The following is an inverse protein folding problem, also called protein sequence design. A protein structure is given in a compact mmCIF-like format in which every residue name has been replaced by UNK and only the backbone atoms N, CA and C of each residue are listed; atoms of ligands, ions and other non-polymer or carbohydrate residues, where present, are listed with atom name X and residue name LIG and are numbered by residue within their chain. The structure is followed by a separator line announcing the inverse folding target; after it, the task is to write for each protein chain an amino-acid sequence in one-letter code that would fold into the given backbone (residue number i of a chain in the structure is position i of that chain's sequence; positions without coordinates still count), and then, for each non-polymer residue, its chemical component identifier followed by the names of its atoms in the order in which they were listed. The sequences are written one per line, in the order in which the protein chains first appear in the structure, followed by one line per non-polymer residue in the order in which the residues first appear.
data_IF_991177472502
#
_entry.id   IF_991177472502
#
_cell.length_a   1.000
_cell.length_b   1.000
_cell.length_c   1.000
_cell.angle_alpha   90.00
_cell.angle_beta   90.00
_cell.angle_gamma   90.00
#
_symmetry.space_group_name_H-M   'P 1'
#
loop_
_entity.id
_entity.type
_entity.pdbx_description
1 polymer ?
#
# COMPACT_ATOMS: atom_id res chain seq x y z
N UNK A 1 12.66 19.20 7.56
CA UNK A 1 11.86 19.30 7.44
C UNK A 1 10.66 19.73 6.52
N UNK A 2 11.02 20.38 5.83
CA UNK A 2 10.25 20.81 4.19
C UNK A 2 10.04 19.25 3.15
N UNK A 3 10.40 18.46 3.12
CA UNK A 3 10.58 16.65 2.49
C UNK A 3 9.59 15.67 2.83
N UNK A 4 9.55 15.99 4.49
CA UNK A 4 8.62 15.27 5.24
C UNK A 4 7.76 15.63 5.14
N UNK A 5 7.50 17.10 5.05
CA UNK A 5 5.92 17.80 4.58
C UNK A 5 5.51 17.46 3.11
N UNK A 6 6.00 17.58 2.15
CA UNK A 6 6.22 16.78 0.61
C UNK A 6 5.61 15.48 0.43
N UNK A 7 6.42 14.75 1.37
CA UNK A 7 5.90 12.90 1.30
C UNK A 7 4.67 12.57 1.68
N UNK A 8 4.42 13.50 3.17
CA UNK A 8 3.32 13.27 4.03
C UNK A 8 1.89 13.91 3.12
N UNK A 9 2.21 14.65 2.01
CA UNK A 9 1.37 15.70 0.89
C UNK A 9 1.12 14.36 0.34
N UNK A 10 1.88 14.23 -0.40
CA UNK A 10 2.21 13.17 -1.89
C UNK A 10 1.50 11.54 -1.17
N UNK A 11 1.64 11.17 -0.07
CA UNK A 11 0.58 9.93 0.19
C UNK A 11 -0.52 10.49 0.34
N UNK A 12 -0.64 12.06 1.48
CA UNK A 12 -2.70 12.15 1.70
C UNK A 12 -3.05 12.72 0.59
N UNK A 13 -2.37 13.01 -0.61
CA UNK A 13 -3.46 13.73 -1.93
C UNK A 13 -3.27 12.21 -2.68
N UNK A 14 -2.37 11.26 -2.80
CA UNK A 14 -2.90 10.32 -3.50
C UNK A 14 -4.07 9.45 -2.93
N UNK A 15 -3.97 9.66 -1.39
CA UNK A 15 -5.37 8.78 -0.45
C UNK A 15 -6.35 9.76 -0.98
N UNK A 16 -6.96 11.05 -0.79
CA UNK A 16 -7.77 12.08 -1.42
C UNK A 16 -7.98 11.65 -2.45
N UNK A 17 -7.08 11.95 -3.88
CA UNK A 17 -7.67 11.83 -4.81
C UNK A 17 -8.24 10.43 -5.22
N UNK A 18 -8.17 9.36 -4.50
CA UNK A 18 -8.97 8.09 -4.78
C UNK A 18 -10.42 8.39 -3.63
N UNK A 19 -10.39 9.50 -2.77
CA UNK A 19 -12.19 9.83 -2.25
C UNK A 19 -12.64 10.46 -3.52
N UNK A 20 -11.96 11.43 -4.36
CA UNK A 20 -12.38 12.66 -4.54
C UNK A 20 -13.23 12.30 -5.91
N UNK A 21 -12.73 11.08 -6.45
CA UNK A 21 -13.52 10.60 -7.87
C UNK A 21 -13.89 9.51 -7.78
N UNK A 22 -14.11 8.64 -6.54
CA UNK A 22 -15.69 7.77 -5.73
C UNK A 22 -16.65 8.82 -6.43
N UNK A 23 -16.90 9.10 -6.83
CA UNK A 23 -18.05 10.53 -6.97
C UNK A 23 -19.79 9.02 -6.82
N UNK A 24 -20.48 9.66 -6.62
CA UNK A 24 -21.55 9.18 -5.80
C UNK A 24 -22.60 8.23 -6.68
N UNK A 25 -21.66 7.88 -8.06
CA UNK A 25 -22.32 6.75 -8.51
C UNK A 25 -23.21 5.65 -7.99
N UNK A 26 -24.33 6.13 -7.79
CA UNK A 26 -25.29 4.63 -7.10
C UNK A 26 -25.07 3.84 -8.04
N UNK A 27 -24.69 2.57 -7.83
CA UNK A 27 -24.96 1.27 -9.09
C UNK A 27 -26.14 1.27 -9.53
N UNK A 28 -26.23 1.76 -10.80
CA UNK A 28 -27.19 1.90 -11.90
C UNK A 28 -28.18 -0.11 -12.02
N UNK A 29 -27.83 -1.03 -11.42
CA UNK A 29 -27.76 -2.20 -11.71
C UNK A 29 -27.34 -3.24 -10.58
N UNK A 30 -27.92 -4.35 -9.88
CA UNK A 30 -27.49 -5.40 -8.82
C UNK A 30 -26.19 -5.98 -9.81
N UNK A 31 -25.95 -5.82 -10.73
CA UNK A 31 -24.66 -6.71 -11.35
C UNK A 31 -23.75 -5.39 -10.59
N UNK A 32 -23.79 -4.34 -11.02
CA UNK A 32 -22.67 -2.93 -10.09
C UNK A 32 -22.61 -3.35 -9.14
N UNK A 33 -23.26 -2.99 -8.29
CA UNK A 33 -23.48 -3.11 -6.60
C UNK A 33 -23.05 -5.02 -6.41
N UNK A 34 -23.30 -5.35 -6.75
CA UNK A 34 -22.66 -7.06 -6.46
C UNK A 34 -21.31 -7.26 -6.82
N UNK A 35 -20.91 -6.42 -8.23
CA UNK A 35 -19.24 -6.32 -8.30
C UNK A 35 -18.56 -5.35 -7.63
N UNK A 36 -19.21 -4.15 -6.69
CA UNK A 36 -18.23 -3.31 -6.18
C UNK A 36 -18.56 -3.95 -4.42
N UNK A 37 -19.46 -4.67 -4.65
CA UNK A 37 -19.13 -5.77 -3.03
C UNK A 37 -18.30 -6.56 -3.06
N UNK A 38 -18.66 -6.87 -3.83
CA UNK A 38 -16.59 -8.69 -4.47
C UNK A 38 -15.64 -7.29 -4.34
N UNK A 39 -15.59 -6.01 -4.50
CA UNK A 39 -14.32 -5.76 -4.97
C UNK A 39 -13.67 -5.07 -3.79
N UNK A 40 -15.11 -4.48 -2.62
CA UNK A 40 -14.44 -3.93 -1.31
C UNK A 40 -14.23 -4.99 -0.34
N UNK A 41 -14.95 -6.32 -1.00
CA UNK A 41 -14.69 -7.45 0.41
C UNK A 41 -13.24 -7.94 0.38
N UNK A 42 -12.43 -7.71 -1.57
CA UNK A 42 -11.51 -9.10 -1.79
C UNK A 42 -10.11 -7.60 -1.22
N UNK A 43 -11.07 -6.20 -1.16
CA UNK A 43 -9.83 -5.35 -0.51
C UNK A 43 -9.82 -5.15 0.83
N UNK A 44 -10.35 -5.19 1.33
CA UNK A 44 -10.79 -5.67 2.85
C UNK A 44 -10.13 -6.71 3.59
N UNK A 45 -10.20 -7.79 2.50
CA UNK A 45 -8.86 -9.24 2.80
C UNK A 45 -7.99 -9.08 2.57
N UNK A 46 -7.59 -8.35 1.73
CA UNK A 46 -6.15 -8.21 1.11
C UNK A 46 -5.32 -6.96 2.51
N UNK A 47 -6.32 -5.71 2.82
CA UNK A 47 -6.21 -4.74 3.91
C UNK A 47 -5.57 -5.85 5.11
N UNK A 48 -6.66 -6.87 5.64
CA UNK A 48 -6.33 -7.60 6.63
C UNK A 48 -5.14 -8.47 6.70
N UNK A 49 -4.72 -9.18 5.45
CA UNK A 49 -3.68 -9.91 5.18
C UNK A 49 -2.56 -9.61 5.35
N UNK A 50 -1.77 -7.38 4.70
CA UNK A 50 -1.24 -6.54 5.36
C UNK A 50 -0.98 -6.29 7.10
N UNK A 51 -2.45 -6.49 7.42
CA UNK A 51 -2.17 -5.68 8.73
C UNK A 51 -1.55 -7.19 9.70
N UNK A 52 -1.83 -8.30 9.25
CA UNK A 52 -1.11 -9.54 10.35
C UNK A 52 0.36 -9.41 9.53
N UNK A 53 1.00 -9.32 8.51
CA UNK A 53 1.95 -9.07 8.30
C UNK A 53 2.99 -7.96 9.45
N UNK A 54 2.06 -6.72 9.12
CA UNK A 54 2.56 -5.75 10.07
C UNK A 54 2.84 -5.73 11.46
N UNK A 55 1.79 -6.89 12.46
CA UNK A 55 1.74 -6.88 13.13
C UNK A 55 2.79 -8.17 13.54
N UNK A 56 3.34 -9.34 12.82
CA UNK A 56 4.27 -10.25 12.84
C UNK A 56 5.64 -9.68 12.78
N UNK A 57 5.84 -7.96 11.73
CA UNK A 57 6.89 -7.27 12.07
C UNK A 57 6.88 -6.21 13.27
N UNK A 58 5.97 -5.77 14.01
CA UNK A 58 5.53 -5.19 15.29
C UNK A 58 6.70 -6.02 16.31
N UNK A 59 6.12 -7.49 16.14
CA UNK A 59 7.03 -8.50 17.19
C UNK A 59 8.33 -8.39 17.15
N UNK A 60 8.42 -9.07 15.72
CA UNK A 60 9.94 -8.73 15.50
C UNK A 60 10.98 -7.70 16.18
N UNK A 61 9.91 -6.24 15.62
CA UNK A 61 10.73 -5.04 16.25
C UNK A 61 10.80 -5.00 17.59
N UNK A 62 9.57 -5.45 18.80
CA UNK A 62 9.36 -5.84 20.02
C UNK A 62 11.21 -6.59 20.36
N UNK A 63 10.89 -7.69 20.10
CA UNK A 63 12.49 -8.68 20.23
C UNK A 63 13.40 -8.18 20.13
N UNK A 64 13.71 -7.27 19.04
CA UNK A 64 14.99 -6.63 18.49
C UNK A 64 15.09 -5.66 20.01
N UNK A 65 14.33 -5.14 20.39
CA UNK A 65 14.18 -3.61 21.42
C UNK A 65 14.48 -4.29 22.56
N UNK A 66 14.17 -5.02 22.65
CA UNK A 66 14.15 -5.97 24.10
C UNK A 66 15.47 -7.17 24.31
N UNK A 67 16.21 -7.51 23.32
CA UNK A 67 17.33 -7.61 23.14
C UNK A 67 18.78 -6.58 23.23
N UNK A 68 18.27 -5.36 22.50
CA UNK A 68 19.19 -4.43 22.51
C UNK A 68 19.66 -3.71 23.47
N UNK A 69 18.18 -3.79 24.70
CA UNK A 69 18.05 -3.21 25.89
C UNK A 69 19.21 -4.31 27.20
N UNK A 70 18.73 -5.24 26.64
CA UNK A 70 20.12 -6.62 26.87
C UNK A 70 21.53 -6.67 27.08
N UNK A 71 21.91 -5.77 25.59
CA UNK A 71 23.06 -6.16 25.28
C UNK A 71 24.48 -4.88 26.26
N UNK A 72 24.81 -5.30 27.03
CA UNK A 72 26.38 -4.43 27.60
C UNK A 72 27.32 -5.15 27.25
N UNK A 73 28.24 -3.97 26.84
CA UNK A 73 29.33 -4.30 26.69
C UNK A 73 30.14 -4.77 27.73
N UNK A 74 30.94 -6.14 28.00
CA UNK A 74 31.25 -6.35 29.24
C UNK A 74 32.85 -5.89 29.48
N UNK A 75 32.77 -5.10 30.36
CA UNK A 75 34.60 -4.31 30.46
C UNK A 75 35.53 -5.27 29.99
N UNK A 76 35.88 -6.39 30.09
CA UNK A 76 36.77 -7.50 29.84
C UNK A 76 36.95 -7.73 27.96
N UNK A 77 35.64 -7.78 27.26
CA UNK A 77 36.15 -7.70 25.98
C UNK A 77 35.91 -6.07 25.32
N UNK A 78 35.77 -5.01 26.03
CA UNK A 78 36.18 -4.27 26.18
C UNK A 78 37.69 -3.84 26.05
N UNK A 79 37.95 -4.17 26.99
CA UNK A 79 39.51 -4.30 27.45
C UNK A 79 40.43 -5.25 26.36
N UNK A 80 39.80 -6.58 26.07
CA UNK A 80 40.69 -7.55 25.23
C UNK A 80 40.77 -6.44 23.87
N UNK A 81 39.56 -6.23 23.90
CA UNK A 81 39.74 -5.41 22.54
C UNK A 81 40.75 -3.94 22.08
N UNK A 82 40.94 -3.96 23.00
CA UNK A 82 41.68 -2.51 23.39
C UNK A 82 43.36 -3.42 23.17
N UNK A 83 43.52 -4.06 23.56
CA UNK A 83 44.70 -4.89 23.88
C UNK A 83 44.98 -5.53 22.19
N UNK A 84 43.74 -6.34 21.91
CA UNK A 84 44.44 -6.77 20.42
C UNK A 84 44.91 -5.96 19.63
N UNK A 85 44.15 -4.41 19.55
CA UNK A 85 44.28 -3.43 18.68
C UNK A 85 45.46 -2.55 18.65
N UNK A 86 45.80 -2.60 20.08
CA UNK A 86 47.01 -2.06 20.46
C UNK A 86 48.12 -2.94 20.14
N UNK A 87 47.97 -4.29 20.39
CA UNK A 87 49.31 -5.21 19.45
C UNK A 87 49.30 -5.13 18.63
N UNK A 88 48.48 -5.46 17.70
CA UNK A 88 48.65 -5.45 15.88
C UNK A 88 49.04 -4.29 15.68
N UNK A 89 48.84 -2.90 15.99
CA UNK A 89 49.56 -1.84 15.78
C UNK A 89 50.77 -1.59 15.67
N UNK A 90 51.33 -2.23 16.95
CA UNK A 90 52.66 -2.10 17.62
C UNK A 90 53.34 -2.72 16.55
N UNK A 91 52.97 -4.16 16.23
CA UNK A 91 53.85 -4.92 15.05
C UNK A 91 53.53 -4.26 13.75
N UNK A 92 52.68 -3.47 13.64
CA UNK A 92 52.53 -3.12 11.80
C UNK A 92 53.25 -1.73 12.12
N UNK A 93 53.81 -0.75 13.35
CA UNK A 93 54.32 0.00 13.31
C UNK A 93 55.62 -0.16 13.16
N UNK A 94 55.87 -1.45 13.67
CA UNK A 94 57.49 -2.05 13.93
C UNK A 94 57.94 -3.03 12.78
N UNK A 95 57.07 -3.28 11.45
CA UNK A 95 57.49 -4.09 10.49
C UNK A 95 58.09 -2.92 9.66
N UNK A 96 58.96 -3.70 8.56
CA UNK A 96 60.04 -3.11 8.11
C UNK A 96 59.31 -2.28 7.25
N UNK A 97 60.27 -1.23 6.59
CA UNK A 97 59.82 -0.44 5.85
C UNK A 97 59.16 -0.89 4.28
N UNK A 98 60.08 -1.93 4.05
CA UNK A 98 59.86 -2.63 2.59
C UNK A 98 58.73 -4.04 2.41
N UNK A 99 57.92 -3.93 3.72
CA UNK A 99 57.14 -4.81 4.42
C UNK A 99 55.60 -4.79 3.38
N UNK A 100 55.38 -5.83 2.46
CA UNK A 100 54.61 -5.49 1.53
C UNK A 100 52.96 -5.70 2.26
N UNK A 101 52.38 -4.53 1.92
CA UNK A 101 51.09 -4.47 2.34
C UNK A 101 49.98 -5.02 0.70
N UNK A 102 49.94 -6.79 1.10
CA UNK A 102 49.21 -7.06 0.46
C UNK A 102 47.83 -7.81 1.28
N UNK A 103 46.44 -7.65 0.79
CA UNK A 103 45.35 -8.67 1.48
C UNK A 103 45.65 -9.71 1.70
N UNK A 104 46.42 -10.60 0.53
CA UNK A 104 46.72 -12.01 0.60
C UNK A 104 47.90 -12.85 0.99
N UNK A 105 49.06 -11.11 1.54
CA UNK A 105 50.15 -12.17 2.56
C UNK A 105 50.02 -12.00 3.66
N UNK A 106 50.58 -12.49 4.63
CA UNK A 106 50.79 -12.77 6.37
C UNK A 106 51.46 -11.54 6.28
N UNK A 107 50.96 -9.98 6.42
CA UNK A 107 51.44 -9.14 6.94
C UNK A 107 51.20 -8.67 8.39
N UNK A 108 52.10 -8.11 8.69
CA UNK A 108 51.92 -6.91 10.02
C UNK A 108 50.51 -6.31 9.63
N UNK A 109 49.71 -5.81 8.50
CA UNK A 109 48.65 -5.28 8.00
C UNK A 109 47.79 -6.35 8.38
N UNK A 110 47.65 -7.26 7.54
CA UNK A 110 46.70 -7.69 7.72
C UNK A 110 46.40 -8.34 9.25
N UNK A 111 47.37 -8.43 10.33
CA UNK A 111 47.00 -8.56 11.38
C UNK A 111 46.65 -7.47 12.42
N UNK A 112 46.63 -6.38 11.82
CA UNK A 112 46.54 -5.13 12.40
C UNK A 112 44.63 -5.06 11.66
N UNK A 113 44.10 -5.22 10.02
CA UNK A 113 43.20 -5.37 10.10
C UNK A 113 42.37 -6.25 10.10
N UNK A 114 42.47 -7.81 10.64
CA UNK A 114 41.61 -8.88 11.31
C UNK A 114 41.88 -8.05 12.65
N UNK A 115 42.60 -7.74 13.45
CA UNK A 115 42.33 -7.40 15.01
C UNK A 115 41.07 -6.34 14.91
N UNK A 116 41.10 -5.28 14.28
CA UNK A 116 40.41 -4.21 13.54
C UNK A 116 38.66 -4.57 13.49
N UNK A 117 38.71 -5.63 12.48
CA UNK A 117 37.55 -6.35 12.06
C UNK A 117 37.01 -6.82 13.15
N UNK A 118 37.84 -8.05 13.81
CA UNK A 118 37.30 -9.09 15.17
C UNK A 118 36.91 -8.29 16.42
N UNK A 119 37.77 -6.98 16.68
CA UNK A 119 37.16 -5.83 17.95
C UNK A 119 35.56 -5.58 17.45
N UNK A 120 35.64 -5.16 16.10
CA UNK A 120 34.25 -4.06 15.59
C UNK A 120 33.53 -5.40 15.83
N UNK A 121 33.23 -6.80 14.97
CA UNK A 121 32.47 -7.87 14.96
C UNK A 121 32.47 -8.14 16.95
N UNK A 122 33.44 -9.20 17.35
CA UNK A 122 33.22 -9.45 18.76
C UNK A 122 32.39 -8.06 19.72
N UNK A 123 32.56 -7.04 19.64
CA UNK A 123 32.04 -6.13 19.90
C UNK A 123 30.38 -5.34 19.86
N UNK A 124 30.21 -5.16 18.48
CA UNK A 124 29.05 -4.88 17.96
C UNK A 124 28.16 -6.59 17.47
N UNK A 125 28.71 -7.62 17.10
CA UNK A 125 27.74 -8.30 16.69
C UNK A 125 26.83 -9.12 17.79
N UNK A 126 27.05 -8.75 19.21
CA UNK A 126 25.70 -9.03 19.62
C UNK A 126 24.39 -7.83 19.61
N UNK A 127 24.94 -6.92 19.10
CA UNK A 127 23.81 -5.90 19.11
C UNK A 127 23.33 -5.84 17.52
N UNK A 128 24.26 -6.77 16.63
CA UNK A 128 23.70 -6.24 14.85
C UNK A 128 22.95 -7.45 15.25
N UNK A 129 23.24 -8.87 15.63
CA UNK A 129 22.31 -9.94 16.14
C UNK A 129 20.78 -9.96 16.43
N UNK A 130 20.39 -8.59 17.44
CA UNK A 130 19.50 -8.30 17.55
C UNK A 130 18.52 -7.88 16.78
N UNK A 131 19.11 -7.30 15.85
CA UNK A 131 18.74 -7.22 14.33
C UNK A 131 18.50 -7.27 12.90
N UNK A 132 19.52 -8.29 13.18
CA UNK A 132 19.33 -9.49 11.77
C UNK A 132 18.17 -10.22 11.70
N UNK A 133 17.40 -10.91 12.45
CA UNK A 133 15.64 -11.00 12.73
C UNK A 133 15.35 -10.07 11.86
N UNK A 134 15.09 -8.98 12.16
CA UNK A 134 14.45 -7.88 11.29
C UNK A 134 14.82 -7.86 9.77
N UNK A 135 16.12 -8.37 9.34
CA UNK A 135 16.70 -8.19 8.44
C UNK A 135 16.19 -9.65 7.71
N UNK A 136 15.77 -10.51 8.25
CA UNK A 136 15.10 -11.46 7.70
C UNK A 136 13.76 -10.87 7.32
N UNK A 137 12.91 -10.89 7.91
CA UNK A 137 11.50 -9.80 7.27
C UNK A 137 11.53 -8.71 6.49
N UNK A 138 12.85 -8.35 6.19
CA UNK A 138 13.09 -7.23 5.15
C UNK A 138 13.83 -7.79 4.22
N UNK A 139 14.14 -8.62 3.84
CA UNK A 139 14.81 -9.24 2.80
C UNK A 139 14.01 -10.61 1.98
N UNK A 140 13.26 -11.50 2.98
CA UNK A 140 12.89 -12.39 2.16
C UNK A 140 11.14 -12.18 1.85
N UNK A 141 10.95 -11.17 1.58
CA UNK A 141 9.76 -10.67 0.85
C UNK A 141 8.54 -11.70 1.62
N UNK A 142 8.27 -11.65 2.67
CA UNK A 142 7.12 -11.74 3.61
C UNK A 142 5.60 -10.78 2.92
N UNK A 143 6.22 -10.12 1.92
CA UNK A 143 5.40 -9.10 1.21
C UNK A 143 5.13 -9.76 -0.57
N UNK A 144 6.12 -11.06 -0.91
CA UNK A 144 5.85 -11.04 -2.21
C UNK A 144 6.22 -10.64 -3.56
N UNK A 145 6.65 -11.01 -4.75
CA UNK A 145 6.97 -9.70 -5.93
C UNK A 145 6.21 -9.04 -6.14
N UNK A 146 4.93 -8.89 -5.39
CA UNK A 146 4.36 -7.53 -5.38
C UNK A 146 3.86 -7.07 -4.38
N UNK A 147 4.52 -6.88 -3.63
CA UNK A 147 4.20 -6.47 -1.94
C UNK A 147 4.77 -5.34 -1.79
N UNK A 148 4.27 -4.50 -0.97
CA UNK A 148 4.20 -3.15 -0.97
C UNK A 148 5.96 -2.44 -0.38
N UNK A 149 6.10 -2.23 -1.48
CA UNK A 149 7.22 -0.84 -1.33
C UNK A 149 7.83 0.17 0.01
N UNK A 150 7.21 -0.64 1.02
CA UNK A 150 7.15 0.38 2.34
C UNK A 150 8.73 -0.14 2.96
N UNK A 151 9.11 -1.42 2.77
CA UNK A 151 10.41 -1.53 3.76
C UNK A 151 11.47 -0.72 3.26
N UNK A 152 11.58 -1.07 1.66
CA UNK A 152 12.27 -0.13 0.81
C UNK A 152 12.10 1.42 0.78
N UNK A 153 10.78 2.17 0.93
CA UNK A 153 10.63 3.32 0.95
C UNK A 153 11.28 3.82 2.47
N UNK A 154 10.88 2.98 3.49
CA UNK A 154 11.33 3.44 5.29
C UNK A 154 13.09 3.37 5.12
N UNK A 155 13.52 2.47 4.68
CA UNK A 155 14.74 2.34 4.38
C UNK A 155 15.55 3.58 3.56
N UNK A 156 14.87 3.78 2.56
CA UNK A 156 15.15 5.07 1.36
C UNK A 156 15.03 6.26 2.38
N UNK A 157 13.95 6.33 2.55
CA UNK A 157 12.98 7.57 3.21
C UNK A 157 14.72 7.66 4.49
N UNK A 158 14.86 6.85 5.52
CA UNK A 158 15.41 7.23 6.07
C UNK A 158 17.44 7.29 5.77
N UNK A 159 17.60 6.84 4.31
CA UNK A 159 18.69 6.89 3.66
C UNK A 159 18.56 8.45 3.15
N UNK A 160 17.70 8.85 2.46
CA UNK A 160 18.12 10.15 2.21
C UNK A 160 17.90 11.56 3.01
N UNK A 161 17.21 11.14 4.05
CA UNK A 161 17.39 11.88 5.10
C UNK A 161 19.14 12.22 6.06
N UNK A 162 19.79 11.48 5.69
CA UNK A 162 20.99 11.54 5.62
C UNK A 162 22.26 12.07 4.53
N UNK A 163 21.45 11.85 3.34
CA UNK A 163 22.23 12.28 2.46
C UNK A 163 22.00 13.87 1.70
N UNK A 164 21.38 14.55 2.50
CA UNK A 164 21.11 15.86 2.35
C UNK A 164 22.17 16.38 3.04
N UNK A 165 23.07 15.96 4.40
CA UNK A 165 24.67 16.46 4.47
C UNK A 165 25.93 16.32 4.13
N UNK A 166 25.83 16.62 2.63
CA UNK A 166 26.52 16.52 1.40
C UNK A 166 27.92 16.27 1.75
N UNK A 167 28.82 16.26 2.38
CA UNK A 167 30.15 15.81 2.66
C UNK A 167 30.46 14.55 3.78
N UNK A 168 29.52 13.68 3.69
CA UNK A 168 30.07 12.24 4.19
C UNK A 168 29.90 10.98 3.03
N UNK A 169 30.83 11.19 2.45
CA UNK A 169 30.44 9.81 1.14
C UNK A 169 30.63 8.79 2.35
N UNK A 170 29.73 8.29 2.79
CA UNK A 170 30.25 6.79 4.05
C UNK A 170 30.02 5.44 3.47
N UNK A 171 30.96 4.86 2.79
CA UNK A 171 30.43 3.47 2.19
C UNK A 171 30.11 2.85 3.79
N UNK A 172 29.11 2.58 3.52
CA UNK A 172 28.73 1.79 5.02
C UNK A 172 27.74 0.81 4.07
N UNK A 173 27.30 -0.68 4.76
CA UNK A 173 26.40 -1.56 4.33
C UNK A 173 24.87 -0.67 4.24
N UNK A 174 24.56 -0.27 3.07
CA UNK A 174 23.09 0.64 3.49
C UNK A 174 21.91 0.42 4.33
N UNK A 175 22.25 -0.96 4.45
CA UNK A 175 20.75 -1.57 5.29
C UNK A 175 20.59 -1.23 6.67
N UNK A 176 21.59 -0.26 8.13
CA UNK A 176 21.94 -0.04 8.80
C UNK A 176 22.84 1.47 8.99
N UNK A 177 21.95 2.50 9.15
CA UNK A 177 22.51 3.75 9.76
C UNK A 177 23.55 4.09 10.62
N UNK A 178 24.40 3.39 10.72
CA UNK A 178 25.73 3.48 11.91
C UNK A 178 26.00 4.96 11.72
N UNK A 179 26.06 5.39 13.26
CA UNK A 179 26.90 7.04 13.18
C UNK A 179 27.65 7.26 12.72
N UNK A 180 27.93 8.27 12.16
CA UNK A 180 29.06 8.18 11.36
C UNK A 180 30.88 8.60 12.76
N UNK A 181 31.69 7.74 12.09
CA UNK A 181 32.66 7.98 12.93
C UNK A 181 33.27 9.45 13.78
N UNK A 182 33.63 9.36 15.11
CA UNK A 182 33.83 10.22 15.73
C UNK A 182 35.57 10.86 15.13
N UNK A 183 35.52 11.90 14.45
CA UNK A 183 37.10 12.14 13.61
C UNK A 183 37.78 11.47 14.35
N UNK A 184 37.75 11.61 16.01
CA UNK A 184 38.80 10.29 16.79
C UNK A 184 39.21 8.95 16.25
N UNK A 185 38.16 8.35 15.54
CA UNK A 185 38.65 7.12 14.93
C UNK A 185 38.11 6.78 13.38
N UNK A 186 37.97 8.23 12.71
CA UNK A 186 38.77 8.22 11.10
C UNK A 186 40.06 8.39 10.74
N UNK A 187 40.98 8.70 11.29
CA UNK A 187 42.71 7.64 11.21
C UNK A 187 42.82 6.72 11.46
N UNK A 188 42.37 5.59 12.18
CA UNK A 188 42.68 4.40 12.67
C UNK A 188 41.69 3.60 11.27
N UNK A 189 40.28 4.05 11.52
CA UNK A 189 39.62 3.61 9.80
C UNK A 189 40.20 4.00 8.80
N UNK A 190 41.14 5.12 8.64
CA UNK A 190 41.63 5.43 7.24
C UNK A 190 42.65 4.64 6.91
N UNK A 191 43.39 3.92 7.70
CA UNK A 191 44.19 2.93 7.45
C UNK A 191 43.94 1.91 7.16
N UNK A 192 42.79 1.63 7.79
CA UNK A 192 42.10 0.51 6.86
C UNK A 192 41.46 0.43 5.70
N UNK A 193 41.03 1.67 5.12
CA UNK A 193 40.63 2.13 4.20
C UNK A 193 41.47 2.35 3.09
N UNK A 194 42.60 2.77 3.29
CA UNK A 194 43.57 3.23 2.30
C UNK A 194 44.12 1.83 1.69
N UNK A 195 43.94 0.70 2.29
CA UNK A 195 44.67 -0.81 2.22
C UNK A 195 43.07 -1.56 1.62
N UNK A 196 41.85 -1.14 2.17
CA UNK A 196 40.70 -2.04 0.94
C UNK A 196 40.50 -1.23 -0.26
N UNK A 197 40.81 -0.10 -0.61
CA UNK A 197 41.27 0.68 -1.61
C UNK A 197 41.87 0.27 -2.29
N UNK A 198 43.18 -0.64 -1.96
CA UNK A 198 44.19 -1.08 -2.92
C UNK A 198 43.53 -2.12 -4.06
N UNK A 199 44.00 -1.74 -4.82
CA UNK A 199 43.14 -3.25 -6.27
C UNK A 199 43.67 -4.51 -5.74
N UNK A 200 43.30 -5.17 -6.01
CA UNK A 200 43.99 -6.56 -5.91
C UNK A 200 45.01 -6.76 -6.68
N UNK A 201 46.15 -7.78 -6.81
CA UNK A 201 47.29 -7.52 -7.09
C UNK A 201 48.37 -6.17 -6.60
N UNK A 202 47.50 -5.47 -5.96
CA UNK A 202 48.79 -4.30 -6.27
C UNK A 202 49.78 -4.35 -5.04
N UNK A 203 51.01 -4.14 -4.98
CA UNK A 203 51.38 -4.55 -4.39
C UNK A 203 52.35 -2.90 -3.40
N UNK A 204 51.52 -2.74 -2.32
CA UNK A 204 52.22 -0.89 -1.78
C UNK A 204 53.09 -1.62 -0.78
N UNK A 205 53.92 -0.94 -0.49
CA UNK A 205 55.20 -1.05 0.66
C UNK A 205 54.73 -0.30 1.97
N UNK A 206 55.01 -0.58 2.80
CA UNK A 206 54.71 0.28 4.96
C UNK A 206 55.11 1.93 4.07
N UNK A 207 56.22 2.05 3.68
CA UNK A 207 56.31 3.07 3.23
C UNK A 207 55.63 3.85 2.01
N UNK A 208 54.52 3.61 1.94
CA UNK A 208 53.55 4.14 0.97
C UNK A 208 52.55 4.55 1.33
N UNK A 209 52.61 4.40 2.87
CA UNK A 209 51.73 5.05 3.90
C UNK A 209 52.07 6.51 4.55
N UNK A 210 51.26 7.45 4.26
CA UNK A 210 51.62 8.89 4.50
C UNK A 210 52.20 8.96 5.64
N UNK A 211 53.01 9.30 6.30
CA UNK A 211 53.91 9.82 7.71
C UNK A 211 52.40 10.37 8.87
N UNK A 212 51.84 11.79 7.81
CA UNK A 212 50.77 12.14 8.72
C UNK A 212 49.74 10.97 9.34
N UNK A 213 49.49 10.35 8.55
CA UNK A 213 48.44 8.98 8.61
C UNK A 213 48.79 7.88 9.91
N UNK A 214 50.72 7.60 9.60
CA UNK A 214 50.68 7.06 10.57
C UNK A 214 50.97 7.45 11.92
N UNK A 215 51.28 8.97 12.48
CA UNK A 215 51.46 9.68 13.12
C UNK A 215 50.02 10.08 13.78
N UNK A 216 49.14 10.49 13.33
CA UNK A 216 47.30 9.90 13.45
C UNK A 216 46.96 8.92 13.81
N UNK A 217 46.97 7.69 12.96
CA UNK A 217 46.62 6.82 14.19
C UNK A 217 47.59 6.04 15.38
N UNK A 218 48.84 6.93 15.19
CA UNK A 218 49.76 6.40 16.79
C UNK A 218 48.90 7.08 17.60
N UNK A 219 48.56 8.50 17.32
CA UNK A 219 47.82 9.11 18.60
C UNK A 219 46.28 8.52 19.36
N UNK A 220 45.57 8.37 17.60
CA UNK A 220 44.21 7.44 18.33
C UNK A 220 44.61 6.30 18.91
N UNK A 221 45.57 5.54 18.65
CA UNK A 221 45.53 4.03 19.12
C UNK A 221 45.86 4.27 20.69
N UNK A 222 47.07 5.53 21.25
CA UNK A 222 47.30 5.47 22.56
C UNK A 222 46.23 6.33 23.22
N UNK A 223 45.61 6.75 22.58
CA UNK A 223 44.17 7.13 23.09
C UNK A 223 43.30 6.18 23.13
N UNK A 224 43.10 5.27 22.83
CA UNK A 224 42.42 4.11 22.43
C UNK A 224 42.32 3.80 23.98
N UNK A 225 40.73 3.54 24.94
CA UNK A 225 40.99 3.38 26.06
C UNK A 225 39.51 2.29 26.26
N UNK A 226 39.28 1.73 26.97
CA UNK A 226 38.08 0.74 27.64
C UNK A 226 36.83 1.51 27.37
N UNK A 227 37.14 2.66 28.33
CA UNK A 227 36.13 3.70 28.40
C UNK A 227 35.93 4.42 26.76
N UNK A 228 36.55 4.58 25.63
CA UNK A 228 36.12 5.15 24.39
C UNK A 228 35.60 3.86 23.94
N UNK A 229 36.01 2.72 24.05
CA UNK A 229 35.17 1.62 23.24
C UNK A 229 34.23 1.06 23.72
N UNK A 230 34.01 1.31 25.04
CA UNK A 230 32.59 1.35 25.63
C UNK A 230 31.67 2.61 25.16
N UNK A 231 32.02 3.47 25.05
CA UNK A 231 30.65 4.76 24.83
C UNK A 231 30.64 4.32 23.35
N UNK A 232 31.58 4.19 23.05
CA UNK A 232 30.93 3.52 21.08
C UNK A 232 30.90 2.42 21.09
N UNK A 233 30.68 1.31 21.60
CA UNK A 233 29.25 0.34 21.71
C UNK A 233 27.80 1.13 21.85
N UNK A 234 27.74 2.03 23.42
CA UNK A 234 26.67 2.48 23.81
C UNK A 234 26.21 3.57 22.56
N UNK A 235 27.17 4.29 21.90
CA UNK A 235 26.65 5.50 20.52
C UNK A 235 26.07 4.74 19.65
N UNK A 236 26.31 3.40 19.34
CA UNK A 236 25.86 2.11 18.21
C UNK A 236 24.47 1.53 18.78
N UNK A 237 24.36 1.30 19.82
CA UNK A 237 23.26 0.35 20.88
C UNK A 237 22.28 1.82 20.14
N UNK A 238 22.57 2.76 20.92
CA UNK A 238 21.51 3.76 21.23
C UNK A 238 20.98 4.53 19.69
N UNK A 239 21.86 4.56 18.46
CA UNK A 239 21.68 4.68 17.11
C UNK A 239 20.38 3.38 16.65
N UNK A 240 20.86 2.51 16.71
CA UNK A 240 20.25 1.06 16.53
C UNK A 240 18.68 1.24 17.06
N UNK A 241 18.67 1.75 18.44
CA UNK A 241 17.43 1.34 19.00
C UNK A 241 16.56 2.72 18.83
N UNK A 242 17.00 3.84 18.48
CA UNK A 242 16.39 4.47 17.98
C UNK A 242 15.97 4.85 16.34
N UNK A 243 16.68 3.72 15.63
CA UNK A 243 15.43 3.55 14.17
C UNK A 243 15.02 1.76 14.50
N UNK A 244 15.00 1.18 15.72
CA UNK A 244 13.95 0.43 15.76
C UNK A 244 13.11 1.05 16.31
N UNK A 245 12.38 1.62 16.97
CA UNK A 245 11.72 2.76 17.95
C UNK A 245 11.07 3.61 16.61
N UNK A 246 11.93 3.97 15.57
CA UNK A 246 11.12 4.72 14.62
C UNK A 246 10.33 3.61 14.01
N UNK A 247 11.28 2.76 13.31
CA UNK A 247 10.49 1.67 12.53
C UNK A 247 8.94 1.08 13.28
N UNK A 248 9.10 0.80 14.96
CA UNK A 248 7.62 0.67 15.26
C UNK A 248 6.47 2.08 15.55
N UNK A 249 7.11 3.38 15.39
CA UNK A 249 6.62 4.23 15.06
C UNK A 249 5.26 3.57 13.55
N UNK A 250 6.32 3.52 12.62
CA UNK A 250 5.82 3.80 11.33
C UNK A 250 4.78 2.57 11.03
N UNK A 251 5.23 1.48 11.82
CA UNK A 251 4.68 0.17 11.60
C UNK A 251 3.04 0.68 12.52
N UNK A 252 3.48 1.16 13.85
CA UNK A 252 1.74 1.36 14.52
C UNK A 252 0.84 2.36 13.60
N UNK A 253 1.16 3.44 12.73
CA UNK A 253 0.83 4.24 12.28
C UNK A 253 0.15 3.58 11.07
N UNK A 254 0.73 2.72 10.43
CA UNK A 254 0.62 1.87 9.05
C UNK A 254 -0.73 0.69 9.37
N UNK A 255 -0.65 0.43 10.64
CA UNK A 255 -1.83 -0.65 10.88
C UNK A 255 -2.82 0.56 10.94
N UNK A 256 -2.95 1.20 11.93
CA UNK A 256 -3.84 2.70 12.31
C UNK A 256 -4.81 3.20 10.90
N UNK A 257 -3.62 3.35 9.70
CA UNK A 257 -4.36 3.77 7.96
C UNK A 257 -4.78 2.57 7.51
N UNK A 258 -4.60 1.50 7.67
CA UNK A 258 -5.32 0.59 7.05
C UNK A 258 -6.51 0.14 7.82
N UNK A 259 -6.66 0.20 9.31
CA UNK A 259 -7.64 -0.03 9.97
C UNK A 259 -9.11 0.84 9.67
N UNK A 260 -8.32 2.32 9.61
CA UNK A 260 -8.97 3.62 8.90
C UNK A 260 -10.32 2.92 7.67
N UNK A 261 -8.84 2.35 6.58
CA UNK A 261 -9.44 2.05 5.23
C UNK A 261 -10.69 0.69 5.36
N UNK A 262 -10.31 0.01 6.59
CA UNK A 262 -11.73 -1.11 6.42
C UNK A 262 -12.62 -0.56 7.10
N UNK A 263 -12.50 0.30 7.96
CA UNK A 263 -13.88 0.78 8.92
C UNK A 263 -14.57 2.12 7.67
N UNK A 264 -13.75 2.44 6.37
CA UNK A 264 -14.75 3.14 5.58
C UNK A 264 -14.97 2.03 4.70
N UNK A 265 -14.56 1.38 3.79
CA UNK A 265 -15.23 0.20 3.07
C UNK A 265 -16.48 -0.37 3.52
N UNK A 266 -16.02 -0.79 5.13
CA UNK A 266 -17.23 -1.59 5.89
C UNK A 266 -18.29 -0.27 5.83
N UNK A 267 -18.44 0.77 6.26
CA UNK A 267 -19.31 1.67 5.82
C UNK A 267 -20.03 1.93 4.52
N UNK A 268 -18.73 2.04 3.68
CA UNK A 268 -19.83 1.42 1.90
C UNK A 268 -20.30 0.59 2.10
N UNK A 269 -20.12 -0.76 2.61
CA UNK A 269 -20.60 -2.19 2.46
C UNK A 269 -22.00 -1.99 3.07
N UNK A 270 -22.19 -1.25 4.14
CA UNK A 270 -23.67 -0.84 4.75
C UNK A 270 -24.41 -0.19 4.25
N UNK A 271 -23.72 0.96 3.54
CA UNK A 271 -24.88 1.88 2.41
C UNK A 271 -25.05 0.95 0.96
N UNK A 272 -24.37 -0.07 0.65
CA UNK A 272 -24.75 -0.63 -0.46
C UNK A 272 -25.74 -1.61 -0.30
N UNK A 273 -26.28 -2.26 1.07
CA UNK A 273 -26.88 -3.06 1.84
C UNK A 273 -28.18 -2.16 1.40
N UNK A 274 -27.82 -1.00 2.38
CA UNK A 274 -29.25 0.11 2.72
C UNK A 274 -29.80 0.16 1.11
N UNK A 275 -29.05 0.34 0.17
CA UNK A 275 -29.77 0.84 -1.25
C UNK A 275 -30.00 -0.20 -1.88
N UNK A 276 -29.39 -1.43 -1.43
CA UNK A 276 -30.28 -2.55 -2.70
C UNK A 276 -31.31 -3.12 -1.51
N UNK A 277 -31.49 -3.03 -0.26
CA UNK A 277 -33.18 -3.20 0.28
C UNK A 277 -34.04 -2.18 0.27
N UNK A 278 -33.78 -1.25 -0.26
CA UNK A 278 -34.64 -0.12 -0.81
C UNK A 278 -34.99 0.13 -1.97
N UNK A 279 -34.44 -0.91 -2.78
CA UNK A 279 -34.53 -0.80 -4.57
C UNK A 279 -35.16 -2.29 -4.48
N UNK A 280 -35.27 -3.16 -3.86
CA UNK A 280 -36.14 -4.78 -3.71
C UNK A 280 -37.46 -4.43 -3.21
N UNK A 281 -37.21 -2.91 -2.52
CA UNK A 281 -38.62 -2.96 -1.76
C UNK A 281 -39.20 -2.08 -3.04
N UNK A 282 -38.47 -1.04 -3.38
CA UNK A 282 -39.59 -0.09 -4.15
C UNK A 282 -40.08 -1.12 -5.53
N UNK A 283 -38.87 -2.16 -6.05
CA UNK A 283 -39.77 -2.92 -7.03
C UNK A 283 -40.87 -4.19 -6.88
N UNK A 284 -40.54 -4.46 -5.85
CA UNK A 284 -42.07 -5.00 -5.06
C UNK A 284 -42.99 -4.17 -5.17
N UNK A 285 -42.94 -2.97 -4.60
CA UNK A 285 -43.92 -1.95 -4.52
C UNK A 285 -44.73 -1.78 -5.67
N UNK A 286 -43.59 -2.12 -7.04
CA UNK A 286 -43.91 -1.71 -8.47
C UNK A 286 -44.68 -2.85 -8.73
N UNK A 287 -44.42 -4.12 -8.64
CA UNK A 287 -44.98 -5.45 -9.43
C UNK A 287 -46.04 -5.62 -8.63
N UNK A 288 -46.38 -5.00 -7.49
CA UNK A 288 -47.82 -4.72 -6.98
C UNK A 288 -48.60 -4.39 -7.55
N UNK A 289 -48.10 -2.56 -7.98
CA UNK A 289 -48.87 -1.88 -8.20
C UNK A 289 -49.44 -2.69 -9.64
N UNK A 290 -48.59 -2.96 -10.64
CA UNK A 290 -48.39 -4.05 -11.92
C UNK A 290 -49.63 -4.99 -11.50
N UNK A 291 -49.89 -5.85 -10.83
CA UNK A 291 -50.63 -6.74 -10.45
C UNK A 291 -52.33 -5.95 -10.46
N UNK A 292 -52.21 -5.03 -9.73
CA UNK A 292 -53.61 -4.30 -9.76
C UNK A 292 -54.08 -3.67 -11.13
N UNK A 293 -52.98 -3.03 -11.75
CA UNK A 293 -53.30 -2.28 -12.72
C UNK A 293 -53.84 -3.90 -13.87
N UNK A 294 -53.55 -4.73 -13.45
CA UNK A 294 -53.87 -5.91 -14.46
C UNK A 294 -55.39 -6.32 -14.04
N UNK A 295 -55.52 -5.86 -12.82
CA UNK A 295 -57.31 -6.46 -12.34
C UNK A 295 -57.90 -5.15 -12.62
N UNK A 296 -56.99 -3.95 -12.93
CA UNK A 296 -58.34 -2.79 -13.42
C UNK A 296 -58.51 -2.93 -14.78
N UNK A 297 -57.85 -3.86 -15.41
CA UNK A 297 -57.82 -3.82 -16.33
C UNK A 297 -58.91 -4.96 -17.10
N UNK A 298 -58.81 -5.78 -16.24
CA UNK A 298 -59.86 -7.00 -16.32
C UNK A 298 -61.22 -6.17 -16.30
N UNK A 299 -60.95 -5.61 -14.94
CA UNK A 299 -62.86 -5.12 -14.14
C UNK A 299 -62.97 -4.37 -15.44
N UNK A 300 -62.12 -3.31 -15.52
CA UNK A 300 -62.41 -2.42 -16.94
C UNK A 300 -63.06 -2.95 -18.46
N UNK A 301 -62.40 -4.34 -18.90
CA UNK A 301 -62.85 -5.19 -20.23
C UNK A 301 -64.41 -5.76 -19.27
N UNK A 302 -64.53 -6.30 -18.58
CA UNK A 302 -65.77 -6.69 -18.02
C UNK A 302 -67.03 -5.99 -17.67
N UNK A 303 -66.39 -4.47 -17.33
CA UNK A 303 -67.79 -3.42 -17.49
C UNK A 303 -68.16 -2.99 -18.60
N UNK A 304 -67.26 -3.12 -19.38
CA UNK A 304 -67.10 -2.68 -21.06
C UNK A 304 -68.10 -4.13 -21.39
N UNK A 305 -67.71 -5.12 -21.35
CA UNK A 305 -68.65 -6.50 -22.08
C UNK A 305 -69.82 -6.24 -21.30
N UNK A 306 -69.88 -5.75 -20.40
CA UNK A 306 -71.74 -5.57 -19.31
C UNK A 306 -72.40 -4.49 -20.02
N UNK A 307 -71.74 -3.21 -20.41
CA UNK A 307 -72.38 -2.23 -20.55
C UNK A 307 -72.70 -2.20 -22.71
N UNK A 308 -72.49 -3.44 -23.54
CA UNK A 308 -72.48 -3.39 -24.52
C UNK A 308 -74.04 -4.27 -24.54
N UNK A 309 -74.46 -5.07 -23.12
CA UNK A 309 -76.07 -5.67 -22.69
C UNK A 309 -76.85 -4.64 -22.33
N UNK A 310 -76.60 -3.68 -22.15
CA UNK A 310 -77.22 -2.35 -22.05
C UNK A 310 -77.87 -1.85 -23.17
N UNK A 311 -77.05 -1.74 -24.36
CA UNK A 311 -77.62 -1.15 -25.62
C UNK A 311 -78.49 -2.33 -26.33
N UNK A 312 -79.24 -1.76 -26.93
CA UNK A 312 -80.58 -1.92 -27.90
C UNK A 312 -79.83 -2.32 -29.29
N UNK A 313 -80.35 -3.45 -29.47
CA UNK A 313 -79.80 -4.65 -30.59
C UNK A 313 -79.49 -4.55 -31.72
N UNK A 314 -80.12 -3.15 -32.17
CA UNK A 314 -79.34 -2.72 -33.62
C UNK A 314 -78.59 -2.27 -33.70
N UNK A 315 -77.74 -1.38 -32.60
CA UNK A 315 -76.86 -1.07 -32.36
C UNK A 315 -75.68 -1.23 -31.86
N UNK A 316 -76.26 -2.73 -31.15
CA UNK A 316 -74.97 -3.48 -30.90
C UNK A 316 -74.26 -4.08 -32.25
N UNK A 317 -75.73 -4.89 -32.83
CA UNK A 317 -74.72 -5.67 -34.12
C UNK A 317 -74.11 -4.70 -35.13
N UNK A 318 -74.41 -3.37 -35.04
CA UNK A 318 -73.50 -2.47 -36.09
C UNK A 318 -72.11 -2.42 -35.53
N UNK A 319 -72.16 -2.18 -34.01
CA UNK A 319 -70.74 -2.27 -33.33
C UNK A 319 -69.59 -2.88 -34.00
N UNK A 320 -70.48 -4.54 -33.97
CA UNK A 320 -69.92 -5.53 -33.81
C UNK A 320 -69.23 -5.71 -35.37
N UNK A 321 -70.17 -5.26 -36.28
CA UNK A 321 -70.08 -5.20 -37.97
C UNK A 321 -68.76 -4.47 -38.29
N UNK A 322 -68.83 -3.64 -37.65
CA UNK A 322 -68.06 -2.42 -38.42
C UNK A 322 -66.18 -2.80 -37.82
N UNK A 323 -66.12 -3.90 -37.09
CA UNK A 323 -64.98 -3.96 -36.25
C UNK A 323 -63.81 -3.05 -35.53
N UNK A 324 -65.00 -1.84 -35.32
CA UNK A 324 -63.57 -0.58 -34.92
C UNK A 324 -63.69 -0.69 -33.45
N UNK A 325 -64.62 -1.60 -32.66
CA UNK A 325 -64.32 -2.33 -31.00
C UNK A 325 -63.30 -2.38 -30.48
N UNK A 326 -63.04 -3.55 -31.45
CA UNK A 326 -61.80 -4.05 -31.51
C UNK A 326 -60.52 -3.85 -31.62
N UNK A 327 -60.35 -3.07 -32.59
CA UNK A 327 -59.03 -2.47 -33.17
C UNK A 327 -59.13 -1.51 -32.00
N UNK A 328 -59.89 -0.43 -31.33
CA UNK A 328 -59.57 0.52 -30.44
C UNK A 328 -58.97 0.12 -29.05
N UNK A 329 -60.42 -1.57 -28.80
CA UNK A 329 -59.15 -1.88 -27.90
C UNK A 329 -58.17 -2.55 -27.51
N UNK A 330 -57.34 -3.46 -28.87
CA UNK A 330 -55.98 -3.60 -29.25
C UNK A 330 -55.34 -2.86 -29.28
N UNK A 331 -55.29 -1.26 -29.87
CA UNK A 331 -54.41 -0.28 -29.93
C UNK A 331 -54.34 0.38 -28.46
N UNK A 332 -55.52 0.41 -27.60
CA UNK A 332 -55.38 0.57 -26.21
C UNK A 332 -54.52 -0.11 -25.44
N UNK A 333 -54.55 -1.25 -25.69
CA UNK A 333 -53.85 -2.60 -24.74
C UNK A 333 -52.54 -2.67 -25.04
N UNK A 334 -52.28 -2.36 -26.57
CA UNK A 334 -50.62 -2.14 -26.58
C UNK A 334 -49.88 -1.28 -25.95
N UNK A 335 -51.08 0.09 -26.07
CA UNK A 335 -50.56 1.27 -24.98
C UNK A 335 -50.26 0.90 -23.51
N UNK A 336 -51.18 0.22 -23.28
CA UNK A 336 -51.20 0.04 -21.67
C UNK A 336 -49.69 -0.93 -21.76
N UNK A 337 -49.50 -1.85 -22.29
CA UNK A 337 -48.31 -2.96 -22.49
C UNK A 337 -47.41 -2.05 -22.39
N UNK A 338 -47.00 -1.27 -23.19
CA UNK A 338 -45.94 -0.09 -23.54
C UNK A 338 -45.55 0.63 -21.76
N UNK A 339 -46.30 0.99 -21.29
CA UNK A 339 -46.53 1.84 -19.97
C UNK A 339 -46.48 0.40 -18.70
N UNK A 340 -46.79 -0.47 -18.68
CA UNK A 340 -46.21 -1.26 -18.27
C UNK A 340 -44.81 -1.69 -17.94
N UNK A 341 -44.41 -2.20 -18.83
CA UNK A 341 -42.91 -2.46 -19.72
C UNK A 341 -42.42 -1.73 -19.60
N UNK A 342 -42.26 -0.05 -19.36
CA UNK A 342 -41.66 0.92 -19.40
C UNK A 342 -41.46 1.59 -17.94
N UNK A 343 -42.78 1.47 -17.17
CA UNK A 343 -42.74 2.25 -15.63
C UNK A 343 -42.27 0.54 -14.78
N UNK A 344 -42.25 -0.58 -15.10
CA UNK A 344 -41.13 -1.77 -14.89
C UNK A 344 -39.76 -1.93 -14.97
N UNK A 345 -39.58 -0.28 -15.57
CA UNK A 345 -37.57 -0.72 -15.90
C UNK A 345 -37.36 -1.44 -17.05
N UNK A 346 -38.20 -2.27 -17.60
CA UNK A 346 -37.91 -3.57 -18.63
C UNK A 346 -37.03 -3.26 -19.74
N UNK A 347 -37.56 -2.01 -20.24
CA UNK A 347 -37.03 -1.43 -21.63
C UNK A 347 -36.42 -0.20 -21.02
N UNK A 348 -35.34 0.41 -21.52
CA UNK A 348 -35.12 1.63 -21.92
C UNK A 348 -35.62 3.21 -22.24
N UNK A 349 -35.20 4.34 -21.60
CA UNK A 349 -36.14 5.43 -22.03
C UNK A 349 -36.03 5.85 -23.11
N UNK A 350 -34.97 5.54 -23.42
CA UNK A 350 -35.17 5.75 -25.54
C UNK A 350 -35.82 4.66 -26.09
N UNK A 351 -35.82 3.42 -26.17
CA UNK A 351 -36.31 2.47 -26.27
C UNK A 351 -37.80 2.73 -26.23
N UNK A 352 -38.34 3.11 -24.97
CA UNK A 352 -39.80 3.38 -24.88
C UNK A 352 -40.43 4.85 -25.38
N UNK A 353 -39.57 5.49 -25.65
CA UNK A 353 -40.12 7.03 -26.70
C UNK A 353 -40.27 6.29 -27.98
N UNK A 354 -39.21 5.84 -28.75
CA UNK A 354 -39.59 4.89 -29.73
C UNK A 354 -40.71 4.27 -29.91
N UNK A 355 -40.93 2.91 -29.10
CA UNK A 355 -42.36 2.59 -28.98
C UNK A 355 -43.25 3.73 -29.54
N UNK A 356 -43.46 4.20 -28.35
CA UNK A 356 -44.93 5.58 -28.10
C UNK A 356 -44.58 6.15 -29.31
N UNK A 357 -44.25 7.14 -29.83
CA UNK A 357 -43.41 7.43 -31.51
C UNK A 357 -44.14 6.91 -32.20
N UNK A 358 -44.01 5.30 -32.43
CA UNK A 358 -44.32 4.44 -33.19
C UNK A 358 -45.90 4.22 -33.45
N UNK A 359 -46.51 4.48 -32.38
CA UNK A 359 -47.73 4.11 -32.42
C UNK A 359 -48.25 5.48 -31.99
N UNK A 360 -48.19 6.88 -32.10
CA UNK A 360 -49.08 8.32 -32.21
C UNK A 360 -48.83 8.35 -34.13
N UNK A 361 -47.51 7.77 -34.42
CA UNK A 361 -47.16 7.30 -35.99
C UNK A 361 -48.36 6.92 -36.26
N UNK A 362 -48.40 5.85 -36.00
CA UNK A 362 -49.81 4.94 -36.42
C UNK A 362 -51.33 5.55 -36.18
N UNK A 363 -51.27 6.21 -35.45
CA UNK A 363 -52.86 6.65 -34.91
C UNK A 363 -53.15 7.84 -35.59
N UNK A 364 -52.11 8.57 -35.38
CA UNK A 364 -52.35 10.07 -36.39
C UNK A 364 -52.11 9.60 -37.65
N UNK A 365 -51.56 8.99 -38.81
CA UNK A 365 -50.81 8.75 -40.23
C UNK A 365 -52.70 8.16 -40.88
N UNK A 366 -53.54 7.68 -39.46
CA UNK A 366 -54.44 6.80 -39.88
C UNK A 366 -55.75 7.86 -40.37
N UNK A 367 -56.11 8.57 -39.59
CA UNK A 367 -56.54 9.48 -39.24
C UNK A 367 -56.49 10.46 -40.98
N UNK A 368 -55.84 9.98 -41.73
CA UNK A 368 -55.57 11.60 -42.94
C UNK A 368 -55.73 10.43 -44.04
N UNK A 369 -55.61 9.06 -44.05
CA UNK A 369 -55.95 8.50 -45.60
C UNK A 369 -57.75 8.10 -45.38
N UNK A 370 -58.24 7.93 -44.14
CA UNK A 370 -59.83 7.99 -44.55
C UNK A 370 -60.26 8.98 -45.31
N UNK A 371 -59.78 10.85 -44.93
CA UNK A 371 -59.83 11.43 -45.59
C UNK A 371 -59.73 12.35 -46.86
N UNK A 372 -59.32 10.82 -47.56
CA UNK A 372 -59.25 10.58 -48.67
C UNK A 372 -59.39 10.05 -49.78
N UNK A 373 -60.78 9.26 -48.88
CA UNK A 373 -62.07 8.05 -50.32
C UNK A 373 -63.19 8.82 -50.13
N UNK A 374 -63.47 9.83 -49.12
CA UNK A 374 -64.92 10.86 -50.03
C UNK A 374 -65.33 11.24 -51.20
#
# INVERSE_FOLDING_TARGET
MKNLLLLLILVSTNLQAAESDADKSVPHSSFAAEQQYKTILETNDKLNLEINQLLALASGVTKANECLEQQSLNKQAAQASVVMIKSAFHKLKNASPSEEINKNSSSSYRDYDEAYYNVFLNSLNPILNCVDSLSFFIKDGFFGPSGPMVVDDIIESLQRKKSSDANTKQYYDDRFPLPPFDTKFERIYGLVNFINNVPYGTVRKRNDLQPDLMEGANREIDALSVESVSSRFDQVKNSIKKFVETISIQIKKDIENRQVLIVSNNKKLESLDQTMSEQKAQQSALDQRLIYSVWGMIAALVVLFVSVGFFNQSIAEKMIENRSLVEVMSMAFILLTIIILGTGGKIGNEALGALLGTIAGYIFGRQTNDKKSG
#
